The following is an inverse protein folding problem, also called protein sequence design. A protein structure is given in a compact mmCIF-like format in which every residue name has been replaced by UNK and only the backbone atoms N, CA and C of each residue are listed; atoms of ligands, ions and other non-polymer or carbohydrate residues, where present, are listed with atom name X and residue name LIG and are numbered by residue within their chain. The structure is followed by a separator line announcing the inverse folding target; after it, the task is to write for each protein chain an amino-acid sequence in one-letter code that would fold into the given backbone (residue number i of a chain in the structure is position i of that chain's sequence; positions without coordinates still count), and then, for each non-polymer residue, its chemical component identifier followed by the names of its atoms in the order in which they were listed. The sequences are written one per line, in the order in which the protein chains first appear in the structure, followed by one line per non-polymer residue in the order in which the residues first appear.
data_IF_553850533643
#
_entry.id   IF_553850533643
#
_cell.length_a   1.000
_cell.length_b   1.000
_cell.length_c   1.000
_cell.angle_alpha   90.00
_cell.angle_beta   90.00
_cell.angle_gamma   90.00
#
_symmetry.space_group_name_H-M   'P 1'
#
loop_
_entity.id
_entity.type
_entity.pdbx_description
1 polymer ?
#
# COMPACT_ATOMS: atom_id res chain seq x y z
N UNK A 1 -6.51 24.81 32.54
CA UNK A 1 -6.36 26.26 32.57
C UNK A 1 -7.84 26.86 32.43
N UNK A 2 -9.00 26.36 32.43
CA UNK A 2 -10.21 26.90 32.92
C UNK A 2 -10.47 26.93 34.27
N UNK A 3 -9.63 26.48 35.57
CA UNK A 3 -9.85 26.37 36.74
C UNK A 3 -8.79 28.12 37.20
N UNK A 4 -8.04 28.53 36.24
CA UNK A 4 -7.17 30.00 36.39
C UNK A 4 -7.57 31.20 35.60
N UNK A 5 -8.84 30.56 34.99
CA UNK A 5 -9.43 32.66 34.74
C UNK A 5 -10.04 33.26 35.63
N UNK A 6 -9.77 34.63 36.10
CA UNK A 6 -11.01 35.31 36.99
C UNK A 6 -11.55 35.46 36.20
N UNK A 7 -13.18 35.28 36.90
CA UNK A 7 -14.32 35.06 36.70
C UNK A 7 -15.00 36.99 35.77
N UNK A 8 -14.10 38.09 35.96
CA UNK A 8 -14.24 39.20 35.46
C UNK A 8 -13.98 39.02 33.94
N UNK A 9 -12.38 38.32 34.01
CA UNK A 9 -12.25 37.95 32.29
C UNK A 9 -13.41 36.89 31.72
N UNK A 10 -13.85 35.80 32.44
CA UNK A 10 -14.78 34.89 31.15
C UNK A 10 -15.73 36.41 30.87
N UNK A 11 -16.45 37.41 31.61
CA UNK A 11 -17.44 37.81 30.50
C UNK A 11 -17.21 39.55 29.99
N UNK A 12 -15.79 39.60 30.18
CA UNK A 12 -15.41 40.05 29.09
C UNK A 12 -15.12 39.97 27.23
N UNK A 13 -15.84 39.77 26.66
CA UNK A 13 -16.05 39.30 24.98
C UNK A 13 -14.58 39.15 24.75
N UNK A 14 -13.36 38.11 24.83
CA UNK A 14 -12.51 37.88 24.69
C UNK A 14 -12.44 38.18 22.78
N UNK A 15 -12.95 38.91 22.18
CA UNK A 15 -12.69 39.17 20.64
C UNK A 15 -11.12 39.39 20.38
N UNK A 16 -10.12 40.13 20.96
CA UNK A 16 -9.06 40.12 20.87
C UNK A 16 -7.94 38.84 20.84
N UNK A 17 -8.00 38.18 21.98
CA UNK A 17 -7.22 37.04 22.09
C UNK A 17 -7.40 36.04 21.62
N UNK A 18 -9.15 36.10 20.87
CA UNK A 18 -9.54 35.12 20.34
C UNK A 18 -8.75 35.07 18.90
N UNK A 19 -8.87 36.37 18.27
CA UNK A 19 -7.96 36.68 16.56
C UNK A 19 -6.70 36.49 16.88
N UNK A 20 -5.66 36.08 17.50
CA UNK A 20 -4.11 36.09 17.75
C UNK A 20 -3.99 34.73 18.11
N UNK A 21 -4.66 34.20 18.68
CA UNK A 21 -4.92 32.96 18.96
C UNK A 21 -5.40 31.94 17.33
N UNK A 22 -6.25 32.84 16.40
CA UNK A 22 -6.68 31.76 15.10
C UNK A 22 -5.72 32.12 14.32
N UNK A 23 -4.54 33.29 14.52
CA UNK A 23 -3.74 34.16 13.09
C UNK A 23 -2.41 32.85 13.62
N UNK A 24 -1.93 33.03 15.12
CA UNK A 24 -1.16 31.90 15.37
C UNK A 24 -0.79 30.13 15.12
N UNK A 25 -2.10 29.69 15.03
CA UNK A 25 -2.77 28.32 14.65
C UNK A 25 -2.70 28.23 13.18
N UNK A 26 -3.68 28.74 12.95
CA UNK A 26 -3.51 28.90 11.18
C UNK A 26 -1.91 28.87 10.26
N UNK A 27 -0.67 29.82 10.93
CA UNK A 27 0.27 29.71 10.68
C UNK A 27 1.36 28.52 10.95
N UNK A 28 1.28 28.06 12.11
CA UNK A 28 1.57 26.57 12.14
C UNK A 28 1.29 25.65 11.75
N UNK A 29 -0.33 25.88 11.18
CA UNK A 29 -0.76 24.81 10.39
C UNK A 29 -0.03 24.91 9.10
N UNK A 30 -0.07 25.86 8.38
CA UNK A 30 0.90 26.10 7.00
C UNK A 30 2.20 25.95 6.88
N UNK A 31 2.55 25.76 8.37
CA UNK A 31 4.01 25.84 8.07
C UNK A 31 4.15 24.03 8.35
N UNK A 32 3.32 23.71 8.90
CA UNK A 32 3.49 21.88 9.11
C UNK A 32 3.09 21.58 7.55
N UNK A 33 1.91 22.21 6.86
CA UNK A 33 1.45 21.87 5.18
C UNK A 33 2.58 22.01 4.26
N UNK A 34 3.75 23.29 4.45
CA UNK A 34 4.81 23.54 3.53
C UNK A 34 5.94 22.26 4.44
N UNK A 35 6.14 22.24 5.27
CA UNK A 35 6.90 21.74 5.63
C UNK A 35 6.97 20.28 4.85
N UNK A 36 5.84 19.53 5.23
CA UNK A 36 5.34 18.00 4.81
C UNK A 36 5.32 18.33 3.57
N UNK A 37 5.12 19.14 2.89
CA UNK A 37 5.02 19.17 1.18
C UNK A 37 6.58 19.35 0.43
N UNK A 38 7.52 19.96 1.52
CA UNK A 38 8.74 19.81 1.26
C UNK A 38 9.64 18.59 1.24
N UNK A 39 9.49 18.45 2.11
CA UNK A 39 9.45 16.88 2.84
C UNK A 39 9.38 15.60 1.75
N UNK A 40 8.15 15.55 0.60
CA UNK A 40 7.68 14.82 -0.15
C UNK A 40 8.49 15.15 -1.44
N UNK A 41 8.63 16.67 -1.73
CA UNK A 41 9.56 17.12 -2.44
C UNK A 41 10.97 16.44 -3.28
N UNK A 42 11.54 16.51 -1.42
CA UNK A 42 13.24 16.25 -0.89
C UNK A 42 13.54 14.78 -1.78
N UNK A 43 12.09 13.79 -0.72
CA UNK A 43 12.14 12.38 -1.10
C UNK A 43 11.98 12.02 -2.72
N UNK A 44 11.67 13.03 -3.64
CA UNK A 44 11.45 12.74 -5.00
C UNK A 44 13.32 12.72 -5.52
N UNK A 45 13.91 13.71 -4.63
CA UNK A 45 15.38 14.34 -5.09
C UNK A 45 16.05 13.49 -4.41
N UNK A 46 16.21 12.56 -3.29
CA UNK A 46 17.22 11.72 -2.43
C UNK A 46 17.39 10.45 -3.32
N UNK A 47 19.00 10.10 -3.37
CA UNK A 47 19.20 8.68 -3.94
C UNK A 47 19.02 7.74 -3.14
N UNK A 48 18.95 8.13 -1.60
CA UNK A 48 19.15 7.08 -0.57
C UNK A 48 17.77 6.56 -0.30
N UNK A 49 17.79 5.52 0.17
CA UNK A 49 16.33 4.88 0.21
C UNK A 49 16.01 4.62 1.48
N UNK A 50 16.52 4.89 2.81
CA UNK A 50 15.91 4.95 4.29
C UNK A 50 15.90 6.76 4.19
N UNK A 51 16.58 7.51 3.64
CA UNK A 51 16.53 8.90 4.23
C UNK A 51 14.93 8.92 3.15
N UNK A 52 15.12 8.67 2.14
CA UNK A 52 13.35 9.00 1.09
C UNK A 52 12.34 8.23 1.64
N UNK A 53 12.21 6.55 2.26
CA UNK A 53 11.30 6.25 3.40
C UNK A 53 10.93 7.03 4.43
N UNK A 54 11.91 7.99 5.21
CA UNK A 54 11.80 8.77 6.67
C UNK A 54 10.79 9.96 5.86
N UNK A 55 11.81 10.65 4.67
CA UNK A 55 10.97 11.64 4.27
C UNK A 55 9.77 11.95 3.49
N UNK A 56 9.05 10.49 2.97
CA UNK A 56 7.88 10.26 2.45
C UNK A 56 6.88 10.00 4.24
N UNK A 57 7.57 9.18 5.26
CA UNK A 57 6.73 9.31 6.07
C UNK A 57 6.11 10.73 6.78
N UNK A 58 7.37 11.47 7.48
CA UNK A 58 7.43 12.77 7.82
C UNK A 58 6.55 13.86 6.82
N UNK A 59 6.31 13.59 5.96
CA UNK A 59 6.04 14.36 4.63
C UNK A 59 4.17 14.01 4.11
N UNK A 60 4.03 12.98 4.22
CA UNK A 60 2.66 12.89 4.13
C UNK A 60 1.66 12.98 5.89
N UNK A 61 2.57 12.79 7.00
CA UNK A 61 2.13 12.76 8.13
C UNK A 61 1.89 14.94 8.34
N UNK A 62 3.44 15.18 7.79
CA UNK A 62 2.76 16.60 8.14
C UNK A 62 2.27 17.37 7.47
N UNK A 63 1.88 17.05 6.14
CA UNK A 63 0.61 17.22 5.08
C UNK A 63 -0.48 16.98 6.41
N UNK A 64 -0.77 15.72 6.45
CA UNK A 64 -2.38 15.48 7.00
C UNK A 64 -2.46 16.62 8.52
N UNK A 65 -1.07 16.39 9.24
CA UNK A 65 -1.41 17.63 10.07
C UNK A 65 -1.54 19.00 9.43
N UNK A 66 -0.79 19.37 8.77
CA UNK A 66 -1.07 20.75 8.67
C UNK A 66 -2.21 21.30 8.10
N UNK A 67 -3.13 20.32 7.19
CA UNK A 67 -4.48 20.17 7.00
C UNK A 67 -5.66 20.44 8.01
N UNK A 68 -5.08 19.43 9.33
CA UNK A 68 -6.53 19.45 10.08
C UNK A 68 -6.21 20.54 10.96
N UNK A 69 -4.95 21.07 11.03
CA UNK A 69 -4.81 22.31 11.80
C UNK A 69 -5.42 23.54 11.35
N UNK A 70 -4.97 23.59 9.72
CA UNK A 70 -5.75 24.88 9.09
C UNK A 70 -6.93 24.20 9.11
N UNK A 71 -7.91 23.25 8.92
CA UNK A 71 -9.20 23.01 8.15
C UNK A 71 -10.13 24.24 9.07
N UNK A 72 -10.15 24.65 10.13
CA UNK A 72 -10.80 25.85 10.56
C UNK A 72 -11.39 27.15 9.55
N UNK A 73 -9.61 27.28 9.53
CA UNK A 73 -9.47 28.66 8.22
C UNK A 73 -10.18 28.12 7.04
N UNK A 74 -10.44 27.18 6.04
CA UNK A 74 -10.42 26.81 5.21
C UNK A 74 -11.57 26.50 5.31
N UNK A 75 -12.69 26.53 6.48
CA UNK A 75 -13.72 26.14 6.29
C UNK A 75 -15.05 27.44 5.72
N UNK A 76 -14.68 28.53 6.30
CA UNK A 76 -15.18 30.01 5.29
C UNK A 76 -15.14 29.56 3.68
N UNK A 77 -13.90 29.68 3.48
CA UNK A 77 -13.81 29.56 1.85
C UNK A 77 -14.35 28.26 0.97
N UNK A 78 -14.45 27.39 1.24
CA UNK A 78 -15.06 26.12 1.17
C UNK A 78 -16.46 25.85 0.84
N UNK A 79 -16.93 26.07 2.24
CA UNK A 79 -18.51 26.45 2.60
C UNK A 79 -19.53 27.16 1.92
N UNK A 80 -18.53 28.95 1.31
CA UNK A 80 -19.20 29.41 0.25
C UNK A 80 -19.34 28.70 -0.64
N UNK A 81 -18.43 27.96 -1.05
CA UNK A 81 -18.57 27.24 -2.27
C UNK A 81 -19.61 26.16 -2.72
N UNK A 82 -19.41 25.35 -1.66
CA UNK A 82 -20.56 24.25 -1.09
C UNK A 82 -21.57 24.64 -1.09
N UNK A 83 -21.88 25.34 -0.74
CA UNK A 83 -23.08 26.09 -0.01
C UNK A 83 -23.74 26.90 -1.29
N UNK A 84 -23.12 27.19 -2.37
CA UNK A 84 -23.86 28.14 -3.14
C UNK A 84 -25.44 27.47 -3.74
N UNK A 85 -24.95 25.93 -4.48
CA UNK A 85 -26.29 25.42 -5.37
C UNK A 85 -27.44 24.85 -3.64
N UNK A 86 -27.08 25.05 -2.54
CA UNK A 86 -28.11 25.29 -1.78
C UNK A 86 -28.85 26.29 -1.44
N UNK A 87 -28.16 27.34 -1.35
CA UNK A 87 -28.79 28.92 -1.59
C UNK A 87 -29.39 28.88 -2.41
N UNK A 88 -29.36 28.39 -3.91
CA UNK A 88 -29.75 28.63 -5.09
C UNK A 88 -31.31 28.03 -4.90
N UNK A 89 -31.13 26.41 -4.25
CA UNK A 89 -32.78 25.92 -4.53
C UNK A 89 -33.42 26.00 -3.17
N UNK A 90 -33.12 26.54 -2.07
CA UNK A 90 -33.97 26.79 -0.43
C UNK A 90 -33.69 28.00 0.08
N UNK A 91 -34.53 28.35 0.65
CA UNK A 91 -34.51 29.91 1.39
C UNK A 91 -34.15 29.43 2.78
N UNK A 92 -33.91 27.68 3.22
CA UNK A 92 -33.61 26.98 4.25
C UNK A 92 -32.14 27.14 4.35
N UNK A 93 -31.53 26.79 3.02
CA UNK A 93 -29.93 26.25 1.88
C UNK A 93 -28.91 27.79 2.88
N UNK A 94 -29.86 28.93 2.72
CA UNK A 94 -29.08 29.72 3.13
C UNK A 94 -29.19 30.40 4.96
N UNK A 95 -30.12 29.81 6.00
CA UNK A 95 -29.72 29.69 7.63
C UNK A 95 -28.75 28.51 7.27
N UNK A 96 -28.63 27.40 6.87
CA UNK A 96 -27.60 26.49 6.93
C UNK A 96 -26.72 26.49 6.74
N UNK A 97 -26.46 27.52 5.39
CA UNK A 97 -25.34 28.04 5.05
C UNK A 97 -24.16 29.20 6.56
N UNK A 98 -25.21 29.70 6.87
CA UNK A 98 -24.87 30.98 8.02
C UNK A 98 -24.24 30.33 9.23
N UNK A 99 -24.78 29.31 9.86
CA UNK A 99 -24.81 28.23 10.91
C UNK A 99 -23.27 27.40 10.87
N UNK A 100 -23.17 27.06 9.79
CA UNK A 100 -21.72 26.66 9.77
C UNK A 100 -20.57 27.45 9.29
N UNK A 101 -20.60 28.80 8.64
CA UNK A 101 -19.84 29.77 8.60
C UNK A 101 -19.43 30.60 9.60
N UNK A 102 -20.64 30.43 10.75
CA UNK A 102 -20.46 31.57 11.87
C UNK A 102 -19.58 30.42 13.14
N UNK A 103 -19.48 29.16 12.87
CA UNK A 103 -19.14 28.64 13.95
C UNK A 103 -17.78 27.36 13.02
N UNK A 104 -16.93 27.88 12.50
CA UNK A 104 -16.09 27.41 11.85
C UNK A 104 -15.12 25.83 12.50
N UNK A 105 -14.92 26.48 13.83
CA UNK A 105 -14.43 25.51 14.66
C UNK A 105 -14.87 24.35 14.99
N UNK A 106 -15.85 24.27 15.41
CA UNK A 106 -17.08 23.30 15.73
C UNK A 106 -17.27 22.65 14.36
N UNK A 107 -17.05 23.03 13.06
CA UNK A 107 -17.54 22.53 11.66
C UNK A 107 -16.49 21.75 11.45
N UNK A 108 -15.19 22.40 11.60
CA UNK A 108 -14.03 21.73 11.23
C UNK A 108 -13.50 20.98 12.28
N UNK A 109 -13.87 20.69 13.17
CA UNK A 109 -13.44 19.73 14.62
C UNK A 109 -14.39 18.13 13.89
N UNK A 110 -15.86 18.65 13.44
CA UNK A 110 -16.86 17.43 13.34
C UNK A 110 -16.29 16.84 11.80
N UNK A 111 -16.16 17.59 10.75
CA UNK A 111 -15.45 17.21 9.91
C UNK A 111 -13.98 16.51 9.65
N UNK A 112 -13.24 16.95 10.79
CA UNK A 112 -11.92 16.34 10.33
C UNK A 112 -11.58 14.77 10.66
N UNK A 113 -12.81 14.01 11.48
CA UNK A 113 -12.80 12.91 11.75
C UNK A 113 -12.80 12.30 10.54
N UNK A 114 -14.10 12.80 9.63
CA UNK A 114 -14.25 11.52 8.06
C UNK A 114 -13.25 12.41 7.13
N UNK A 115 -12.51 13.64 7.71
CA UNK A 115 -11.57 13.54 6.30
C UNK A 115 -10.02 12.47 6.75
N UNK A 116 -9.99 12.53 8.30
CA UNK A 116 -8.69 11.25 8.11
C UNK A 116 -9.35 10.15 7.88
N UNK A 117 -10.65 10.03 7.84
CA UNK A 117 -10.73 8.09 7.38
C UNK A 117 -10.88 8.78 5.72
N UNK A 118 -11.43 9.54 5.33
CA UNK A 118 -11.31 9.36 3.58
C UNK A 118 -10.36 9.75 3.43
N UNK A 119 -9.47 10.27 3.60
CA UNK A 119 -7.65 10.55 3.17
C UNK A 119 -7.56 8.96 3.54
N UNK A 120 -7.56 8.00 4.13
CA UNK A 120 -6.73 6.67 4.47
C UNK A 120 -7.13 5.97 3.55
N UNK A 121 -8.83 5.88 3.14
CA UNK A 121 -9.03 5.03 1.98
C UNK A 121 -8.53 5.50 0.87
N UNK A 122 -8.52 6.76 0.24
CA UNK A 122 -8.01 7.28 -0.70
C UNK A 122 -6.54 7.05 -1.17
N UNK A 123 -5.52 6.86 -0.09
CA UNK A 123 -4.61 6.57 0.12
C UNK A 123 -4.22 5.05 -0.15
N UNK A 124 -5.39 4.08 0.94
CA UNK A 124 -4.83 2.62 0.59
C UNK A 124 -4.98 2.12 -1.01
N UNK A 125 -6.40 2.72 -0.67
CA UNK A 125 -7.20 2.11 -2.41
C UNK A 125 -6.51 2.32 -4.02
N UNK A 126 -5.75 3.90 -3.86
CA UNK A 126 -4.62 4.02 -4.59
C UNK A 126 -3.41 3.57 -4.26
N UNK A 127 -3.04 3.09 -3.63
CA UNK A 127 -1.78 2.40 -3.02
C UNK A 127 -1.79 0.80 -3.41
N UNK A 128 -2.95 -0.11 -3.42
CA UNK A 128 -3.44 -1.19 -3.94
C UNK A 128 -3.62 -1.05 -5.10
N UNK A 129 -4.52 -0.14 -5.68
CA UNK A 129 -4.83 -0.28 -7.65
C UNK A 129 -3.11 0.00 -7.57
N UNK A 130 -2.55 1.17 -7.66
CA UNK A 130 -1.06 0.66 -8.26
C UNK A 130 0.09 -0.46 -7.94
N UNK A 131 -0.03 -1.03 -6.77
CA UNK A 131 0.38 -2.27 -6.89
C UNK A 131 -0.06 -3.62 -7.55
N UNK A 132 -1.55 -3.64 -7.69
CA UNK A 132 -2.41 -4.61 -8.60
C UNK A 132 -1.35 -4.65 -10.15
N UNK A 133 -1.83 -3.19 -10.52
CA UNK A 133 -1.51 -2.92 -11.90
C UNK A 133 -0.12 -2.83 -12.40
N UNK A 134 1.10 -2.58 -11.13
CA UNK A 134 2.33 -3.10 -11.41
C UNK A 134 2.88 -4.47 -11.40
N UNK A 135 2.07 -5.39 -10.51
CA UNK A 135 2.83 -7.07 -10.53
C UNK A 135 1.77 -7.20 -11.75
N UNK A 136 0.68 -6.90 -12.08
CA UNK A 136 0.31 -7.64 -13.30
C UNK A 136 1.05 -7.41 -14.82
N UNK A 137 1.17 -5.95 -14.42
CA UNK A 137 2.61 -5.76 -15.64
C UNK A 137 3.44 -6.28 -15.64
N UNK A 138 4.10 -6.73 -14.47
CA UNK A 138 5.42 -7.67 -14.45
C UNK A 138 5.34 -9.24 -14.60
N UNK A 139 4.21 -9.68 -13.98
CA UNK A 139 4.23 -10.99 -14.04
C UNK A 139 3.94 -11.11 -16.10
N UNK A 140 2.57 -10.21 -16.77
CA UNK A 140 3.04 -10.63 -18.58
C UNK A 140 4.02 -10.64 -18.68
N UNK A 141 5.01 -9.46 -18.54
CA UNK A 141 6.14 -9.41 -19.35
C UNK A 141 7.51 -10.27 -18.82
N UNK A 142 7.28 -11.35 -18.03
CA UNK A 142 8.65 -12.03 -17.25
C UNK A 142 8.57 -13.17 -17.25
N UNK A 143 6.88 -13.42 -17.35
CA UNK A 143 6.78 -14.68 -17.20
C UNK A 143 6.67 -15.66 -18.56
N UNK A 144 7.66 -16.44 -19.05
CA UNK A 144 7.43 -16.76 -20.34
C UNK A 144 6.79 -18.45 -20.20
N UNK A 145 6.86 -19.24 -18.94
CA UNK A 145 6.09 -20.24 -18.58
C UNK A 145 4.71 -20.08 -18.87
N UNK A 146 4.33 -21.52 -19.32
CA UNK A 146 3.01 -21.22 -19.28
C UNK A 146 1.86 -21.89 -18.55
N UNK A 147 2.43 -22.91 -17.08
CA UNK A 147 2.20 -22.32 -16.12
C UNK A 147 3.25 -22.59 -15.15
N UNK A 148 2.73 -22.60 -13.91
CA UNK A 148 3.43 -22.71 -12.83
C UNK A 148 2.81 -23.03 -11.50
N UNK A 149 3.63 -24.32 -11.04
CA UNK A 149 3.10 -25.42 -9.48
C UNK A 149 4.41 -24.44 -8.58
N UNK A 150 3.08 -24.19 -8.02
CA UNK A 150 3.85 -23.59 -6.41
C UNK A 150 2.72 -23.59 -5.41
N UNK A 151 3.37 -22.99 -4.33
CA UNK A 151 2.57 -23.48 -3.00
C UNK A 151 1.41 -22.43 -3.24
N UNK A 152 0.21 -22.93 -2.53
CA UNK A 152 -0.93 -21.84 -2.63
C UNK A 152 -1.36 -20.89 -2.10
N UNK A 153 -0.36 -20.60 -0.78
CA UNK A 153 -0.31 -19.73 0.29
C UNK A 153 0.63 -19.27 1.02
N UNK A 154 1.45 -18.00 0.89
CA UNK A 154 2.59 -17.41 1.22
C UNK A 154 2.67 -18.32 2.85
N UNK A 155 2.13 -18.92 4.05
CA UNK A 155 2.40 -19.26 4.81
C UNK A 155 3.16 -20.56 4.69
N UNK A 156 2.89 -21.47 3.63
CA UNK A 156 3.50 -22.52 3.13
C UNK A 156 4.55 -22.31 1.84
N UNK A 157 5.12 -21.02 1.62
CA UNK A 157 5.79 -20.96 0.70
C UNK A 157 7.67 -21.36 1.58
N UNK A 158 7.60 -21.66 2.76
CA UNK A 158 8.42 -23.10 2.62
C UNK A 158 8.47 -24.20 2.37
N UNK A 159 6.91 -24.78 1.86
CA UNK A 159 6.95 -26.25 1.66
C UNK A 159 7.96 -26.73 0.01
N UNK A 160 8.08 -27.54 0.68
CA UNK A 160 8.70 -28.36 -0.70
C UNK A 160 8.02 -29.34 -1.32
N UNK A 161 7.88 -29.59 -2.49
CA UNK A 161 7.70 -30.56 -3.56
C UNK A 161 8.43 -31.87 -3.06
N UNK A 162 7.71 -32.96 -2.95
CA UNK A 162 8.57 -34.37 -3.22
C UNK A 162 9.18 -34.69 -4.38
N UNK A 163 10.62 -35.18 -4.13
CA UNK A 163 11.35 -35.32 -5.39
C UNK A 163 10.70 -36.17 -6.70
N UNK A 164 9.58 -37.25 -6.10
CA UNK A 164 8.93 -38.48 -6.86
C UNK A 164 8.33 -37.44 -8.02
N UNK A 165 7.75 -36.46 -7.32
CA UNK A 165 6.06 -35.74 -7.72
C UNK A 165 6.85 -34.32 -8.67
N UNK A 166 8.00 -34.28 -8.34
CA UNK A 166 8.93 -33.38 -8.81
C UNK A 166 9.23 -33.69 -10.58
N UNK A 167 9.33 -35.19 -10.32
CA UNK A 167 10.02 -35.83 -11.10
C UNK A 167 9.26 -36.37 -12.49
N UNK A 168 7.84 -36.82 -11.65
CA UNK A 168 6.41 -36.93 -12.54
C UNK A 168 5.97 -35.75 -13.69
N UNK A 169 5.78 -35.05 -12.61
CA UNK A 169 5.55 -33.18 -13.31
C UNK A 169 6.55 -33.25 -14.20
N UNK A 170 7.69 -33.76 -14.50
CA UNK A 170 8.45 -33.61 -15.63
C UNK A 170 8.55 -34.66 -16.91
N UNK A 171 7.70 -35.19 -16.44
CA UNK A 171 7.55 -36.63 -17.52
C UNK A 171 6.19 -36.10 -18.23
N UNK A 172 5.43 -35.46 -17.53
CA UNK A 172 4.16 -35.57 -18.29
C UNK A 172 4.48 -35.32 -19.61
N UNK A 173 3.43 -35.96 -20.86
CA UNK A 173 3.39 -35.69 -21.99
C UNK A 173 3.23 -34.12 -22.21
N UNK A 174 3.63 -33.52 -23.39
CA UNK A 174 3.21 -32.62 -23.36
C UNK A 174 3.82 -31.04 -22.72
N UNK A 175 4.27 -31.49 -22.50
CA UNK A 175 5.77 -30.61 -21.55
C UNK A 175 7.32 -30.43 -22.14
N UNK A 176 7.80 -29.51 -22.36
CA UNK A 176 8.36 -29.19 -23.50
C UNK A 176 10.23 -28.69 -22.90
N UNK A 177 9.72 -28.22 -21.72
CA UNK A 177 11.08 -27.67 -20.46
C UNK A 177 10.23 -27.38 -19.11
N UNK A 178 10.92 -28.08 -17.87
CA UNK A 178 10.47 -27.37 -16.47
C UNK A 178 11.92 -27.13 -15.60
N UNK A 179 11.53 -25.78 -15.21
CA UNK A 179 12.48 -24.53 -14.49
C UNK A 179 12.29 -25.47 -12.70
N UNK A 180 12.70 -25.70 -12.06
CA UNK A 180 12.77 -25.85 -11.17
C UNK A 180 13.49 -24.64 -10.08
N UNK A 181 12.96 -24.13 -8.75
CA UNK A 181 13.44 -23.57 -8.29
C UNK A 181 12.95 -23.46 -6.94
N UNK A 182 13.61 -22.99 -5.53
CA UNK A 182 13.89 -22.97 -4.26
C UNK A 182 13.95 -21.72 -3.61
N UNK A 183 12.85 -21.21 -2.66
CA UNK A 183 13.48 -20.30 -1.77
C UNK A 183 13.86 -20.92 -0.75
N UNK A 184 15.17 -19.94 -0.08
CA UNK A 184 16.20 -20.15 0.88
C UNK A 184 16.25 -19.08 1.52
N UNK A 185 16.13 -19.34 3.09
CA UNK A 185 16.17 -18.20 3.73
C UNK A 185 17.37 -18.07 4.46
N UNK A 186 18.46 -16.64 4.46
CA UNK A 186 19.47 -17.29 4.91
C UNK A 186 19.75 -15.36 5.51
N UNK A 187 21.03 -15.77 6.37
CA UNK A 187 21.44 -14.47 6.63
C UNK A 187 22.27 -13.82 5.95
N UNK A 188 22.23 -12.22 5.43
CA UNK A 188 22.78 -11.36 4.83
C UNK A 188 23.53 -10.04 5.45
N UNK A 189 25.01 -10.28 5.81
CA UNK A 189 25.55 -9.14 6.01
C UNK A 189 26.51 -8.56 5.01
N UNK A 190 26.23 -6.90 5.03
CA UNK A 190 27.00 -6.12 4.01
C UNK A 190 28.43 -5.78 4.68
N UNK A 191 29.70 -5.48 4.10
CA UNK A 191 30.83 -5.37 4.38
C UNK A 191 30.97 -3.57 5.57
N UNK A 192 30.27 -3.43 4.77
CA UNK A 192 29.69 -1.31 5.87
C UNK A 192 28.56 -1.74 6.89
N UNK A 193 28.41 -2.67 7.39
CA UNK A 193 27.18 -2.92 8.50
C UNK A 193 27.16 -4.18 9.09
N UNK A 194 27.42 -3.75 10.21
CA UNK A 194 27.52 -4.93 11.34
C UNK A 194 26.32 -5.46 12.25
N UNK A 195 24.68 -5.07 10.80
CA UNK A 195 23.19 -5.46 10.98
C UNK A 195 23.27 -6.93 10.29
N UNK A 196 23.00 -7.80 10.96
CA UNK A 196 23.04 -9.23 10.15
C UNK A 196 21.63 -9.17 9.65
N UNK A 197 21.07 -9.27 8.69
CA UNK A 197 19.75 -9.27 8.02
C UNK A 197 18.95 -10.51 7.54
N UNK A 198 17.65 -11.00 7.70
CA UNK A 198 17.32 -12.07 7.33
C UNK A 198 17.06 -12.34 6.01
N UNK A 199 17.32 -12.53 5.16
CA UNK A 199 17.31 -12.52 3.49
C UNK A 199 16.60 -13.41 2.83
N UNK A 200 15.32 -13.07 1.76
CA UNK A 200 14.86 -14.59 1.40
C UNK A 200 16.06 -14.88 -0.05
N UNK A 201 16.64 -15.70 -0.26
CA UNK A 201 16.79 -15.92 -2.05
C UNK A 201 16.64 -17.04 -2.75
N UNK A 202 16.41 -16.56 -4.13
CA UNK A 202 16.01 -17.72 -5.12
C UNK A 202 16.79 -18.47 -5.62
N UNK A 203 16.55 -19.97 -5.28
CA UNK A 203 17.59 -21.17 -6.11
C UNK A 203 17.38 -21.29 -7.03
N UNK A 204 17.94 -21.61 -8.01
CA UNK A 204 17.52 -22.10 -9.46
C UNK A 204 19.05 -22.39 -10.46
N UNK A 205 18.74 -22.94 -11.24
CA UNK A 205 19.46 -23.73 -12.34
C UNK A 205 19.51 -22.67 -13.29
N UNK A 206 21.27 -21.95 -13.54
CA UNK A 206 20.85 -20.66 -14.25
C UNK A 206 21.02 -21.13 -15.51
N UNK A 207 21.16 -22.15 -16.62
CA UNK A 207 20.87 -23.02 -17.45
C UNK A 207 19.37 -23.07 -18.02
N UNK A 208 18.43 -23.38 -17.04
CA UNK A 208 17.30 -23.61 -17.71
C UNK A 208 16.32 -22.51 -17.23
N UNK A 209 16.65 -21.46 -16.35
CA UNK A 209 15.81 -20.57 -15.93
C UNK A 209 15.79 -19.33 -17.17
N UNK A 210 15.99 -18.98 -17.84
CA UNK A 210 16.02 -17.78 -18.94
C UNK A 210 14.60 -18.88 -20.05
N UNK A 211 14.66 -19.95 -19.98
CA UNK A 211 13.40 -20.63 -20.41
C UNK A 211 11.94 -20.21 -20.02
N UNK A 212 12.42 -20.30 -18.98
CA UNK A 212 10.92 -20.40 -18.58
C UNK A 212 10.56 -18.77 -17.59
N UNK A 213 11.69 -17.63 -17.06
CA UNK A 213 11.43 -16.36 -16.93
C UNK A 213 12.29 -15.34 -17.91
N UNK A 214 11.70 -14.68 -18.01
CA UNK A 214 12.55 -13.22 -19.07
C UNK A 214 13.15 -12.35 -17.70
N UNK A 215 14.15 -12.75 -17.36
CA UNK A 215 15.04 -11.67 -16.37
C UNK A 215 15.73 -10.58 -16.95
N UNK A 216 14.95 -9.31 -16.98
CA UNK A 216 15.92 -8.28 -17.70
C UNK A 216 16.88 -8.01 -16.39
N UNK A 217 18.04 -8.44 -17.51
CA UNK A 217 19.60 -8.62 -16.00
C UNK A 217 20.02 -6.70 -16.95
N UNK A 218 20.12 -5.77 -15.88
CA UNK A 218 20.46 -4.22 -15.66
C UNK A 218 22.17 -4.39 -15.78
N UNK A 219 22.67 -4.69 -15.24
CA UNK A 219 24.15 -5.08 -15.86
C UNK A 219 24.86 -6.61 -15.10
N UNK A 220 25.67 -6.94 -16.26
CA UNK A 220 26.55 -8.21 -15.75
C UNK A 220 25.75 -9.32 -16.63
N UNK A 221 25.95 -10.77 -15.81
CA UNK A 221 25.30 -12.08 -16.79
C UNK A 221 24.97 -13.00 -15.47
N UNK A 222 23.44 -13.36 -15.65
CA UNK A 222 22.99 -14.41 -15.09
C UNK A 222 24.02 -15.95 -15.01
N UNK A 223 24.34 -16.41 -16.07
CA UNK A 223 25.17 -17.84 -16.53
C UNK A 223 26.47 -17.63 -15.88
N UNK A 224 26.65 -16.83 -15.07
CA UNK A 224 28.09 -16.76 -14.33
C UNK A 224 27.88 -16.71 -12.60
N UNK A 225 26.55 -17.16 -12.45
CA UNK A 225 26.66 -17.74 -11.44
C UNK A 225 26.77 -18.60 -10.97
N UNK A 226 27.72 -19.35 -9.99
CA UNK A 226 28.44 -20.25 -9.26
C UNK A 226 28.26 -20.24 -7.92
N UNK A 227 29.60 -21.05 -7.00
CA UNK A 227 29.07 -21.49 -5.82
C UNK A 227 30.14 -19.97 -5.05
N UNK A 228 30.14 -18.94 -5.19
CA UNK A 228 30.71 -18.22 -5.19
C UNK A 228 29.99 -16.38 -5.63
N UNK A 229 29.02 -16.19 -6.73
CA UNK A 229 28.83 -15.78 -6.99
C UNK A 229 27.05 -15.57 -7.06
N UNK A 230 26.20 -14.45 -6.74
CA UNK A 230 25.23 -13.92 -6.36
C UNK A 230 24.68 -12.83 -7.26
N UNK A 231 23.24 -12.97 -8.16
CA UNK A 231 22.94 -12.01 -8.34
C UNK A 231 21.92 -11.31 -7.68
N UNK A 232 21.90 -9.77 -7.80
CA UNK A 232 21.35 -8.98 -7.04
C UNK A 232 19.59 -8.39 -7.12
N UNK A 233 18.76 -8.26 -6.64
CA UNK A 233 17.48 -7.28 -7.36
C UNK A 233 18.32 -5.63 -7.63
N UNK A 234 18.33 -4.79 -8.40
CA UNK A 234 18.46 -3.19 -8.02
C UNK A 234 18.15 -2.44 -7.19
N UNK A 235 17.09 -2.80 -6.19
CA UNK A 235 16.50 -2.59 -5.32
C UNK A 235 17.89 -2.34 -4.32
N UNK A 236 18.30 -3.59 -4.25
CA UNK A 236 19.18 -3.62 -2.94
C UNK A 236 20.71 -2.78 -3.29
N UNK A 237 21.01 -1.99 -4.28
CA UNK A 237 21.53 -0.56 -4.57
C UNK A 237 23.06 -1.49 -4.48
N UNK A 238 23.51 -2.46 -4.76
CA UNK A 238 24.76 -3.26 -5.14
C UNK A 238 25.39 -2.83 -6.17
N UNK A 239 26.61 -2.79 -5.99
CA UNK A 239 27.35 -2.67 -7.38
C UNK A 239 28.00 -4.06 -8.10
N UNK A 240 27.94 -4.20 -9.25
CA UNK A 240 28.76 -5.38 -9.66
C UNK A 240 30.20 -5.52 -9.36
N UNK A 241 30.96 -6.49 -8.90
CA UNK A 241 31.89 -6.84 -8.24
C UNK A 241 31.84 -6.32 -6.43
N UNK A 242 30.76 -6.32 -6.06
CA UNK A 242 30.60 -5.93 -4.79
C UNK A 242 30.51 -7.29 -3.80
N UNK A 243 31.11 -7.58 -2.69
CA UNK A 243 30.88 -8.35 -2.16
C UNK A 243 29.91 -8.63 -0.90
N UNK A 244 28.92 -9.68 -0.67
CA UNK A 244 27.64 -9.92 -0.02
C UNK A 244 28.40 -10.90 1.03
N UNK A 245 28.02 -11.05 2.53
CA UNK A 245 28.38 -12.20 2.86
C UNK A 245 26.93 -12.71 3.61
N UNK A 246 27.06 -14.26 3.03
CA UNK A 246 25.75 -15.24 3.15
C UNK A 246 26.20 -16.22 4.13
N UNK A 247 25.43 -16.22 5.10
CA UNK A 247 25.56 -17.15 6.22
C UNK A 247 23.80 -18.18 6.37
N UNK A 248 24.34 -19.26 6.82
CA UNK A 248 23.05 -20.08 6.72
C UNK A 248 23.68 -21.35 7.56
N UNK A 249 22.86 -22.46 7.67
CA UNK A 249 23.25 -23.77 8.45
C UNK A 249 24.30 -24.54 8.19
N UNK A 250 24.80 -24.66 6.90
CA UNK A 250 25.98 -25.12 6.49
C UNK A 250 27.55 -24.51 6.38
N UNK A 251 27.25 -23.13 6.41
CA UNK A 251 28.53 -22.37 6.65
C UNK A 251 27.86 -20.52 6.01
N UNK A 252 29.05 -20.26 5.71
CA UNK A 252 29.06 -18.64 5.79
C UNK A 252 30.06 -18.61 4.17
N UNK A 253 29.56 -17.58 3.29
CA UNK A 253 29.68 -17.67 2.19
C UNK A 253 30.30 -16.32 1.99
N UNK A 254 30.91 -15.73 0.95
CA UNK A 254 31.20 -14.36 0.86
C UNK A 254 31.30 -14.14 -0.69
N UNK A 255 30.24 -13.71 -1.29
CA UNK A 255 29.47 -14.11 -2.60
C UNK A 255 29.69 -12.84 -3.45
N UNK A 256 29.89 -12.79 -4.45
CA UNK A 256 30.29 -11.65 -5.06
C UNK A 256 29.10 -10.95 -6.46
N UNK A 257 28.87 -9.84 -6.18
CA UNK A 257 27.57 -9.62 -6.88
C UNK A 257 27.82 -9.48 -8.72
N UNK A 258 27.70 -10.28 -9.37
CA UNK A 258 28.02 -10.95 -10.73
C UNK A 258 26.75 -10.38 -12.15
N UNK A 259 25.78 -10.11 -11.13
CA UNK A 259 24.49 -9.45 -12.19
C UNK A 259 23.56 -9.04 -11.23
N UNK A 260 23.33 -7.93 -11.79
CA UNK A 260 22.17 -6.86 -11.48
C UNK A 260 20.50 -7.39 -12.06
N UNK A 261 19.28 -7.23 -11.52
CA UNK A 261 18.04 -7.74 -12.01
C UNK A 261 17.24 -6.45 -11.83
N UNK A 262 16.41 -6.10 -12.70
CA UNK A 262 14.96 -5.43 -12.25
C UNK A 262 14.70 -6.46 -12.15
N UNK A 263 13.56 -6.36 -10.78
CA UNK A 263 13.00 -7.36 -9.71
C UNK A 263 11.57 -7.79 -10.37
N UNK A 264 11.34 -7.52 -11.54
CA UNK A 264 9.82 -8.14 -12.78
C UNK A 264 9.07 -9.19 -11.76
N UNK A 265 9.73 -10.29 -11.29
CA UNK A 265 8.06 -11.27 -11.22
C UNK A 265 8.85 -12.51 -10.14
N UNK A 266 9.93 -12.20 -9.92
CA UNK A 266 10.31 -13.05 -8.67
C UNK A 266 10.31 -12.00 -7.05
N UNK A 267 9.60 -12.68 -6.36
CA UNK A 267 9.94 -11.65 -5.20
C UNK A 267 11.03 -11.01 -3.74
N UNK A 268 11.85 -12.26 -4.46
CA UNK A 268 13.11 -12.16 -3.63
C UNK A 268 14.11 -10.91 -4.19
N UNK A 269 15.08 -10.89 -3.42
CA UNK A 269 16.07 -9.56 -3.81
C UNK A 269 17.50 -10.62 -3.98
N UNK A 270 17.61 -11.55 -3.72
CA UNK A 270 18.84 -12.26 -4.77
C UNK A 270 18.34 -13.48 -4.85
N UNK A 271 19.55 -13.87 -6.01
CA UNK A 271 19.41 -15.54 -6.71
C UNK A 271 21.06 -15.80 -6.72
N UNK A 272 20.50 -17.17 -6.37
CA UNK A 272 21.56 -18.12 -6.38
C UNK A 272 21.75 -19.26 -6.99
N UNK A 273 22.46 -19.93 -6.82
CA UNK A 273 23.09 -21.15 -7.57
C UNK A 273 22.57 -22.28 -6.87
N UNK A 274 23.04 -23.73 -7.29
CA UNK A 274 22.57 -24.69 -6.42
C UNK A 274 23.91 -24.72 -5.60
N UNK A 275 25.48 -24.63 -6.18
CA UNK A 275 26.52 -24.68 -5.26
C UNK A 275 26.64 -23.55 -4.52
N UNK A 276 26.24 -22.53 -4.75
CA UNK A 276 25.64 -21.30 -4.00
C UNK A 276 24.68 -21.91 -2.55
N UNK A 277 23.93 -22.32 -3.29
CA UNK A 277 22.86 -22.76 -1.86
C UNK A 277 23.22 -24.04 -1.38
N UNK A 278 23.80 -24.72 -1.97
CA UNK A 278 24.56 -25.97 -1.48
C UNK A 278 25.76 -25.97 -0.02
N UNK A 279 26.49 -24.42 -0.09
CA UNK A 279 27.21 -24.57 0.82
C UNK A 279 26.97 -23.22 2.06
N UNK A 280 25.98 -22.51 1.41
CA UNK A 280 25.52 -21.65 2.99
C UNK A 280 23.84 -22.32 3.60
N UNK A 281 23.32 -23.51 2.76
CA UNK A 281 21.71 -23.69 3.37
C UNK A 281 20.97 -22.81 3.75
N UNK A 282 19.64 -23.53 3.81
CA UNK A 282 18.76 -22.51 4.20
C UNK A 282 18.37 -22.37 5.97
N UNK A 283 18.27 -21.60 6.62
CA UNK A 283 17.18 -21.52 7.69
C UNK A 283 15.77 -22.12 8.03
N UNK A 284 15.12 -21.64 7.01
CA UNK A 284 14.07 -22.34 6.96
C UNK A 284 13.92 -24.07 6.23
N UNK A 285 14.91 -24.54 5.93
CA UNK A 285 15.17 -25.88 5.37
C UNK A 285 16.60 -26.48 5.75
N UNK A 286 16.36 -26.49 7.38
CA UNK A 286 17.85 -27.41 7.99
C UNK A 286 18.20 -28.96 7.43
N UNK A 287 17.64 -29.37 7.04
CA UNK A 287 17.90 -30.40 5.89
C UNK A 287 18.51 -30.49 5.09
N UNK A 288 18.89 -28.75 4.73
CA UNK A 288 19.39 -28.55 3.02
C UNK A 288 20.81 -29.78 2.92
N UNK A 289 20.43 -30.27 1.29
CA UNK A 289 21.39 -31.03 1.24
C UNK A 289 22.57 -30.27 1.09
N UNK A 290 24.11 -30.98 1.34
CA UNK A 290 25.37 -30.13 0.92
C UNK A 290 25.72 -30.69 -0.85
N UNK A 291 25.22 -31.36 -1.09
CA UNK A 291 25.33 -31.83 -2.75
C UNK A 291 24.48 -31.03 -3.88
N UNK A 292 25.17 -30.12 -4.17
CA UNK A 292 24.39 -29.10 -5.51
C UNK A 292 23.33 -29.64 -6.52
N UNK A 293 23.99 -30.81 -6.69
CA UNK A 293 23.16 -31.91 -7.91
C UNK A 293 21.96 -32.27 -7.06
N UNK A 294 21.54 -32.22 -5.86
CA UNK A 294 20.07 -32.85 -5.10
C UNK A 294 19.70 -31.61 -4.91
N UNK A 295 19.82 -30.31 -4.75
CA UNK A 295 19.48 -29.15 -4.39
C UNK A 295 17.93 -28.80 -4.42
N UNK A 296 17.77 -28.67 -6.17
CA UNK A 296 16.93 -29.00 -6.29
C UNK A 296 15.78 -30.15 -6.82
N UNK A 297 16.03 -31.18 -5.94
CA UNK A 297 15.24 -32.68 -6.12
C UNK A 297 13.84 -32.28 -5.69
N UNK A 298 13.81 -31.10 -4.55
CA UNK A 298 12.38 -31.25 -3.62
C UNK A 298 12.38 -29.81 -3.91
N UNK A 299 11.99 -29.47 -4.83
CA UNK A 299 11.59 -27.60 -5.18
C UNK A 299 10.63 -27.03 -4.45
N UNK A 300 10.73 -25.62 -4.29
CA UNK A 300 9.35 -25.09 -3.64
C UNK A 300 8.70 -24.88 -4.70
N UNK A 301 8.92 -24.48 -6.09
CA UNK A 301 8.07 -24.81 -7.27
C UNK A 301 8.69 -24.74 -8.38
N UNK A 302 7.54 -24.97 -9.53
CA UNK A 302 8.28 -25.74 -10.87
C UNK A 302 7.91 -25.03 -12.10
N UNK A 303 8.61 -23.89 -12.86
CA UNK A 303 7.77 -23.23 -14.21
C UNK A 303 7.86 -23.87 -15.04
N UNK A 304 6.89 -24.40 -15.86
CA UNK A 304 6.82 -25.15 -17.21
C UNK A 304 6.43 -24.75 -18.21
N UNK A 305 7.17 -25.21 -19.40
CA UNK A 305 6.78 -24.66 -20.45
C UNK A 305 6.18 -25.40 -20.87
N UNK A 306 4.87 -25.52 -22.62
CA UNK A 306 4.20 -26.34 -22.97
C UNK A 306 5.17 -26.40 -24.06
N UNK A 307 4.70 -27.64 -25.43
CA UNK A 307 5.36 -28.40 -26.53
C UNK A 307 4.17 -27.05 -27.67
N UNK A 308 4.36 -26.60 -28.68
CA UNK A 308 3.91 -26.07 -29.22
C UNK A 308 2.64 -26.73 -29.96
N UNK A 309 1.64 -26.43 -28.94
CA UNK A 309 0.13 -26.98 -29.62
C UNK A 309 -0.17 -28.09 -28.94
N UNK A 310 0.20 -28.12 -27.52
CA UNK A 310 0.00 -28.78 -26.66
C UNK A 310 -1.08 -28.09 -25.33
N UNK A 311 -2.63 -29.11 -25.50
CA UNK A 311 -3.38 -28.25 -24.93
C UNK A 311 -3.37 -28.12 -23.24
N UNK A 312 -2.92 -27.05 -23.01
CA UNK A 312 -3.22 -26.68 -21.71
C UNK A 312 -4.19 -27.28 -20.56
N UNK A 313 -5.33 -27.04 -20.82
CA UNK A 313 -6.16 -27.98 -19.90
C UNK A 313 -5.42 -29.20 -19.72
N UNK A 314 -5.55 -30.08 -20.67
CA UNK A 314 -5.11 -31.03 -20.53
C UNK A 314 -4.22 -31.42 -19.57
N UNK A 315 -2.53 -30.83 -20.21
CA UNK A 315 -1.75 -30.82 -19.18
C UNK A 315 -1.94 -30.64 -17.99
N UNK A 316 -2.57 -29.47 -17.72
CA UNK A 316 -2.75 -28.44 -16.49
C UNK A 316 -3.65 -29.88 -15.62
N UNK A 317 -4.43 -30.94 -15.90
CA UNK A 317 -5.60 -31.66 -15.45
C UNK A 317 -4.23 -32.49 -14.68
N UNK A 318 -3.29 -33.33 -15.57
CA UNK A 318 -2.12 -34.66 -15.74
C UNK A 318 -1.76 -33.55 -14.48
N UNK A 319 -1.03 -32.52 -14.51
CA UNK A 319 -0.31 -31.71 -13.19
C UNK A 319 -1.09 -31.97 -11.75
N UNK A 320 -2.63 -31.46 -11.57
CA UNK A 320 -3.14 -31.50 -11.06
C UNK A 320 -3.71 -32.59 -9.86
N UNK A 321 -3.42 -33.62 -11.21
CA UNK A 321 -3.43 -35.16 -10.53
C UNK A 321 -2.46 -35.56 -9.95
N UNK A 322 -1.33 -35.36 -10.10
CA UNK A 322 0.13 -35.66 -9.72
C UNK A 322 -0.04 -34.68 -8.04
N UNK A 323 -0.22 -33.24 -7.87
CA UNK A 323 0.03 -32.50 -6.94
C UNK A 323 -1.41 -32.94 -5.82
N UNK A 324 -2.76 -33.52 -6.26
CA UNK A 324 -3.88 -33.51 -5.32
C UNK A 324 -3.75 -34.31 -4.22
N UNK A 325 -2.68 -34.86 -3.98
CA UNK A 325 -2.59 -35.36 -2.39
C UNK A 325 -1.46 -34.41 -1.51
N UNK A 326 -1.08 -33.32 -2.17
CA UNK A 326 -0.44 -32.30 -1.39
C UNK A 326 -1.36 -30.96 -1.59
N UNK A 327 -2.40 -30.88 -0.72
CA UNK A 327 -3.30 -29.64 -0.68
C UNK A 327 -2.57 -28.35 -1.01
N UNK A 328 -1.07 -28.38 -0.45
CA UNK A 328 -0.82 -27.43 -0.11
C UNK A 328 -0.54 -26.39 -1.70
N UNK A 329 -0.43 -27.11 -2.90
CA UNK A 329 0.16 -26.63 -4.09
C UNK A 329 -0.83 -26.28 -5.47
N UNK A 330 -0.83 -25.31 -5.47
CA UNK A 330 -1.68 -24.93 -6.88
C UNK A 330 -0.75 -24.88 -8.72
N UNK A 331 -1.74 -25.04 -9.51
CA UNK A 331 -1.19 -25.45 -11.38
C UNK A 331 -1.85 -24.19 -11.30
N UNK A 332 -1.07 -23.00 -11.85
CA UNK A 332 -1.27 -21.25 -11.95
C UNK A 332 -0.89 -21.06 -13.16
N UNK A 333 -2.01 -20.93 -14.21
CA UNK A 333 -0.57 -19.56 -15.12
C UNK A 333 -0.57 -18.52 -15.21
N UNK A 334 0.14 -17.42 -15.62
CA UNK A 334 0.47 -15.86 -15.70
C UNK A 334 -0.92 -15.00 -15.31
N UNK A 335 -2.31 -15.28 -15.49
CA UNK A 335 -3.22 -14.69 -15.09
C UNK A 335 -3.54 -15.02 -14.02
N UNK A 336 -3.57 -16.54 -13.67
CA UNK A 336 -4.27 -16.79 -12.59
C UNK A 336 -3.35 -16.40 -11.59
N UNK A 337 -2.15 -16.29 -11.58
CA UNK A 337 -1.23 -16.05 -10.82
C UNK A 337 -0.80 -14.70 -10.22
N UNK A 338 -1.53 -13.53 -10.99
CA UNK A 338 -1.57 -11.71 -11.02
C UNK A 338 -2.75 -11.80 -10.37
N UNK A 339 -4.16 -12.38 -10.92
CA UNK A 339 -5.44 -12.59 -10.31
C UNK A 339 -4.87 -13.11 -8.64
N UNK A 340 -4.30 -14.58 -8.08
CA UNK A 340 -4.27 -14.73 -6.97
C UNK A 340 -3.08 -13.26 -6.24
N UNK A 341 -2.50 -13.09 -6.81
CA UNK A 341 -2.13 -12.10 -5.99
C UNK A 341 -2.94 -10.49 -5.95
N UNK A 342 -4.00 -10.06 -6.55
CA UNK A 342 -5.20 -9.22 -6.71
C UNK A 342 -5.69 -9.68 -5.63
N UNK A 343 -5.79 -10.54 -5.65
CA UNK A 343 -7.30 -11.43 -4.75
C UNK A 343 -7.02 -11.06 -2.93
N UNK A 344 -5.36 -11.46 -2.87
CA UNK A 344 -5.11 -11.42 -1.60
C UNK A 344 -4.67 -9.72 -1.16
N UNK A 345 -4.47 -8.71 -2.29
CA UNK A 345 -4.08 -7.46 -1.82
C UNK A 345 -5.73 -6.95 -1.08
N UNK A 346 -6.80 -7.47 -1.95
CA UNK A 346 -8.13 -7.18 -1.91
C UNK A 346 -8.57 -7.72 -0.89
N UNK A 347 -8.51 -8.66 -0.02
CA UNK A 347 -8.25 -9.18 1.48
C UNK A 347 -8.53 -8.19 2.39
N UNK A 348 -6.65 -8.10 1.90
CA UNK A 348 -5.78 -6.74 3.30
C UNK A 348 -6.67 -5.70 3.35
N UNK A 349 -7.25 -5.03 1.63
CA UNK A 349 -7.86 -3.77 1.68
C UNK A 349 -9.31 -3.97 2.72
N UNK A 350 -9.90 -5.21 2.31
CA UNK A 350 -11.22 -5.27 3.52
C UNK A 350 -11.13 -4.92 4.44
N UNK A 351 -10.15 -5.22 5.47
CA UNK A 351 -9.74 -5.41 6.44
C UNK A 351 -9.29 -3.17 6.43
N UNK A 352 -9.02 -2.80 5.67
CA UNK A 352 -8.50 -1.68 5.54
C UNK A 352 -9.92 -0.81 5.36
N UNK A 353 -10.85 -1.59 4.69
CA UNK A 353 -12.52 -0.59 4.64
C UNK A 353 -13.39 -1.18 5.78
N UNK A 354 -13.08 -1.81 6.33
CA UNK A 354 -13.70 -2.26 7.30
C UNK A 354 -13.47 -1.37 8.64
N UNK A 355 -12.09 -0.98 8.88
CA UNK A 355 -11.73 -0.12 10.05
C UNK A 355 -11.97 1.52 9.02
N UNK A 356 -12.40 1.74 8.59
CA UNK A 356 -12.80 2.80 7.85
C UNK A 356 -13.81 2.69 8.30
N UNK A 357 -14.83 1.78 8.02
CA UNK A 357 -16.47 1.64 8.24
C UNK A 357 -16.34 2.05 9.92
N UNK A 358 -15.97 1.95 10.61
CA UNK A 358 -15.97 1.93 12.07
C UNK A 358 -15.30 3.49 12.29
N UNK A 359 -14.08 4.61 11.52
CA UNK A 359 -13.95 5.30 11.39
C UNK A 359 -15.32 6.66 11.16
N UNK A 360 -15.93 6.17 10.04
CA UNK A 360 -17.02 6.96 9.53
C UNK A 360 -18.06 6.95 10.62
N UNK A 361 -18.17 5.59 11.48
CA UNK A 361 -19.37 5.72 12.27
C UNK A 361 -18.95 5.94 13.34
N UNK A 362 -17.95 6.25 13.79
CA UNK A 362 -17.36 7.58 14.75
C UNK A 362 -17.46 8.94 14.04
N UNK A 363 -17.03 8.93 13.20
CA UNK A 363 -17.64 10.58 12.39
C UNK A 363 -19.22 11.05 12.79
N UNK A 364 -19.97 10.06 12.01
CA UNK A 364 -21.12 9.90 12.08
C UNK A 364 -22.09 10.32 13.65
N UNK A 365 -21.32 9.48 14.58
CA UNK A 365 -21.33 9.84 15.90
C UNK A 365 -21.36 10.85 16.70
N UNK A 366 -19.91 11.26 16.41
CA UNK A 366 -19.74 12.51 16.72
C UNK A 366 -20.29 14.04 16.10
N UNK A 367 -20.64 13.70 14.76
CA UNK A 367 -21.63 14.85 13.72
C UNK A 367 -23.08 15.33 15.28
N UNK A 368 -23.65 14.20 14.83
CA UNK A 368 -25.14 13.85 15.89
C UNK A 368 -24.69 14.12 17.23
N UNK A 369 -23.89 13.96 17.72
CA UNK A 369 -23.57 14.59 19.37
C UNK A 369 -23.31 16.39 19.55
N UNK A 370 -22.58 16.45 18.06
CA UNK A 370 -22.64 17.98 18.04
C UNK A 370 -23.72 18.78 17.35
N UNK A 371 -24.20 17.96 16.31
CA UNK A 371 -25.37 18.81 16.53
C UNK A 371 -26.84 18.71 17.35
N UNK A 372 -26.60 17.67 18.23
CA UNK A 372 -27.78 17.44 19.33
C UNK A 372 -27.53 18.51 20.78
N UNK A 373 -26.06 19.23 20.69
CA UNK A 373 -26.02 20.06 21.44
C UNK A 373 -26.15 21.43 20.98
N UNK A 374 -25.72 21.35 19.58
CA UNK A 374 -25.86 22.46 19.06
C UNK A 374 -27.88 23.06 19.03
N UNK A 375 -28.47 22.49 19.27
CA UNK A 375 -29.80 22.20 19.07
C UNK A 375 -30.16 22.86 20.39
N UNK A 376 -29.68 22.13 21.23
CA UNK A 376 -30.02 22.41 23.23
C UNK A 376 -29.48 24.02 23.01
N UNK A 377 -28.66 24.32 22.59
CA UNK A 377 -27.62 25.85 23.11
C UNK A 377 -28.45 26.96 22.30
N UNK A 378 -29.25 26.47 21.21
CA UNK A 378 -30.01 27.20 20.31
C UNK A 378 -31.60 26.86 20.33
N UNK A 379 -32.38 26.42 21.66
CA UNK A 379 -33.20 26.22 21.57
C UNK A 379 -34.72 27.65 22.13
N UNK A 380 -33.92 28.33 22.61
CA UNK A 380 -34.63 29.70 22.65
C UNK A 380 -34.63 30.34 21.17
N UNK A 381 -33.43 30.47 20.16
CA UNK A 381 -33.56 31.31 19.03
C UNK A 381 -34.67 30.53 18.04
N UNK A 382 -34.26 28.59 17.98
CA UNK A 382 -35.27 27.50 17.62
C UNK A 382 -36.56 28.35 17.46
N UNK A 383 -36.85 28.12 19.47
CA UNK A 383 -38.61 29.14 19.57
C UNK A 383 -38.82 30.00 19.00
N UNK A 384 -37.99 31.51 18.66
CA UNK A 384 -38.53 32.45 18.68
C UNK A 384 -38.34 31.59 16.76
N UNK A 385 -38.24 31.54 16.07
CA UNK A 385 -38.10 30.84 14.39
C UNK A 385 -39.79 30.46 14.22
N UNK A 386 -39.77 29.37 15.83
CA UNK A 386 -41.13 28.86 15.48
C UNK A 386 -42.04 29.92 15.70
N UNK A 387 -42.32 30.63 16.68
CA UNK A 387 -43.14 31.70 16.99
C UNK A 387 -43.83 32.73 15.66
N UNK A 388 -42.44 32.65 14.92
CA UNK A 388 -42.76 33.77 13.55
C UNK A 388 -43.03 33.04 12.71
N UNK A 389 -43.39 31.65 12.45
CA UNK A 389 -44.10 30.86 11.78
C UNK A 389 -42.96 29.95 10.89
N UNK A 390 -41.82 29.76 11.35
CA UNK A 390 -41.09 28.50 10.76
C UNK A 390 -41.95 27.02 10.72
N UNK A 391 -41.97 26.41 9.97
CA UNK A 391 -42.17 25.11 10.04
C UNK A 391 -41.29 24.07 10.66
N UNK A 392 -41.56 23.03 11.12
CA UNK A 392 -40.97 21.89 11.61
C UNK A 392 -40.09 21.36 10.84
N UNK A 393 -40.65 20.93 9.73
CA UNK A 393 -39.97 20.16 8.30
C UNK A 393 -39.11 21.38 7.88
N UNK A 394 -39.01 22.60 7.84
CA UNK A 394 -38.15 23.83 7.56
C UNK A 394 -37.07 23.64 8.54
N UNK A 395 -36.82 23.25 9.49
CA UNK A 395 -35.74 23.25 10.79
C UNK A 395 -35.08 21.97 10.39
N UNK A 396 -35.99 21.04 9.95
CA UNK A 396 -35.14 19.90 10.12
C UNK A 396 -34.70 19.57 8.94
N UNK A 397 -34.77 19.91 7.50
CA UNK A 397 -34.06 20.52 6.24
C UNK A 397 -32.98 21.47 6.50
N UNK A 398 -32.94 22.24 7.49
CA UNK A 398 -31.80 23.15 7.74
C UNK A 398 -30.82 22.39 8.32
N UNK A 399 -31.22 21.48 9.49
CA UNK A 399 -30.43 20.09 10.54
C UNK A 399 -29.38 19.61 9.06
N UNK A 400 -30.47 18.86 8.28
CA UNK A 400 -29.94 17.67 6.80
C UNK A 400 -28.93 18.84 6.13
N UNK A 401 -29.04 20.01 5.48
CA UNK A 401 -28.24 20.19 5.13
C UNK A 401 -27.06 20.90 5.31
N UNK A 402 -26.59 21.51 6.76
CA UNK A 402 -25.80 21.63 7.51
C UNK A 402 -25.16 19.71 7.82
N UNK A 403 -25.42 19.19 8.31
CA UNK A 403 -24.94 17.98 7.86
C UNK A 403 -24.13 17.31 7.07
N UNK A 404 -25.36 17.55 5.90
CA UNK A 404 -24.42 17.38 4.01
C UNK A 404 -23.36 18.17 3.98
N UNK A 405 -23.42 19.08 4.41
CA UNK A 405 -22.36 20.62 4.37
C UNK A 405 -21.35 19.61 4.57
N UNK A 406 -21.23 19.38 5.88
CA UNK A 406 -20.40 19.19 7.03
C UNK A 406 -19.65 18.19 6.29
N UNK A 407 -20.55 17.16 6.00
CA UNK A 407 -19.74 15.48 5.72
C UNK A 407 -18.85 15.86 3.98
N UNK A 408 -19.67 16.33 3.14
CA UNK A 408 -19.40 17.24 1.78
C UNK A 408 -17.77 17.53 1.79
N UNK A 409 -17.51 18.57 2.72
CA UNK A 409 -16.34 19.45 3.40
C UNK A 409 -15.33 18.25 4.06
N UNK A 410 -15.33 17.47 5.02
CA UNK A 410 -14.56 16.51 5.48
C UNK A 410 -14.38 15.42 4.06
N UNK A 411 -15.11 15.13 4.24
CA UNK A 411 -14.59 13.96 2.28
C UNK A 411 -13.75 15.07 1.34
N UNK A 412 -14.00 15.82 0.36
CA UNK A 412 -13.43 16.86 -0.08
C UNK A 412 -11.82 16.70 0.20
N UNK A 413 -11.86 17.74 1.96
CA UNK A 413 -10.51 17.31 2.24
C UNK A 413 -9.59 16.12 2.44
N UNK A 414 -10.67 15.19 2.81
CA UNK A 414 -10.08 13.81 2.68
C UNK A 414 -9.29 13.22 1.53
N UNK A 415 -10.00 13.67 0.12
CA UNK A 415 -9.81 13.22 -0.85
C UNK A 415 -8.89 13.76 -1.72
N UNK A 416 -8.76 14.96 -1.01
CA UNK A 416 -7.33 16.07 -1.73
C UNK A 416 -5.97 15.44 -0.85
N UNK A 417 -6.07 15.18 0.04
CA UNK A 417 -5.08 14.57 1.23
C UNK A 417 -4.63 13.40 0.31
N UNK A 418 -5.43 12.48 0.69
CA UNK A 418 -5.40 10.98 0.34
C UNK A 418 -4.98 10.65 -0.68
N UNK A 419 -4.84 11.44 -1.87
CA UNK A 419 -4.81 10.99 -3.64
C UNK A 419 -3.60 11.96 -3.52
N UNK A 420 -2.48 11.18 -3.76
CA UNK A 420 -1.17 11.83 -4.32
C UNK A 420 -1.33 12.66 -5.79
N UNK A 421 -0.44 13.72 -5.76
CA UNK A 421 -0.59 14.60 -6.96
C UNK A 421 0.13 13.98 -7.82
N UNK A 422 0.59 12.93 -8.16
CA UNK A 422 1.21 12.09 -9.47
C UNK A 422 -0.47 11.25 -10.12
N UNK A 423 -0.80 10.81 -9.68
CA UNK A 423 -2.23 10.46 -9.92
C UNK A 423 -3.64 11.26 -10.61
N UNK A 424 -3.51 12.69 -10.12
CA UNK A 424 -4.09 14.07 -10.70
C UNK A 424 -4.03 14.24 -11.83
N UNK A 425 -2.65 13.80 -12.56
CA UNK A 425 -2.06 13.83 -13.59
C UNK A 425 -2.51 12.73 -14.79
N UNK A 426 -2.43 11.50 -13.82
CA UNK A 426 -2.90 10.23 -15.01
C UNK A 426 -4.42 10.08 -14.83
N UNK A 427 -5.72 11.21 -13.99
CA UNK A 427 -6.88 11.28 -14.02
C UNK A 427 -7.05 12.26 -15.30
N UNK A 428 -6.13 13.30 -15.67
CA UNK A 428 -6.38 14.50 -16.46
C UNK A 428 -6.11 13.68 -18.03
N UNK A 429 -5.19 12.79 -17.59
CA UNK A 429 -5.55 11.86 -19.21
C UNK A 429 -6.11 11.04 -19.72
N UNK A 430 -6.61 10.48 -18.61
CA UNK A 430 -7.40 9.68 -18.53
C UNK A 430 -9.47 10.74 -19.24
N UNK A 431 -9.38 11.46 -18.56
CA UNK A 431 -10.44 12.49 -18.82
C UNK A 431 -10.48 13.64 -19.76
N UNK A 432 -9.38 13.49 -20.09
CA UNK A 432 -9.15 14.41 -21.78
C UNK A 432 -9.58 13.02 -22.79
N UNK A 433 -9.32 11.91 -22.51
CA UNK A 433 -9.54 10.95 -23.59
C UNK A 433 -11.08 10.27 -23.62
N UNK A 434 -11.79 10.93 -22.68
CA UNK A 434 -13.58 10.55 -22.90
C UNK A 434 -14.37 12.27 -23.42
#
# INVERSE_FOLDING_TARGET
RAALTPPVEALRSASGIRETIRIRRTYSGMLFFVVGLVAIVMSWISCDFELRRTLVGIGSGGVLFGVFIVSPTLTRPVMLVLGFPFCRLSSVGHLALRSVVCNPYRTASTSNALMVGMALVCTGATLAASFNASTADQIDKSMKADLVVQPDSMANASAKLPKEMASDISNIDGIESSSRYSLYTVTKTLPNSSRDQSVMITVFNPNSYPDAFDVRVVAGNLGSLDATHVAVAKSERLKLGESVTLSGPNGVVQATVVAIVDPSAMVTPYYASPELAARVGAWNSPRTTTDPDHILDSPNGIFITLKSGANVAVVRGSIKEVVAPIYQYSVRDAEQMSGAIGQRISQMLAILYALLGFSVMIAILGIVNTLALSIVERTREIGLMQAVGVGRRELSAEIAIESIMIALYGTILGVVVGVPPHYVKRLKIMVLQF
#
